data_IF_225838679077
#
_entry.id   IF_225838679077
#
_cell.length_a   1.000
_cell.length_b   1.000
_cell.length_c   1.000
_cell.angle_alpha   90.00
_cell.angle_beta   90.00
_cell.angle_gamma   90.00
#
_symmetry.space_group_name_H-M   'P 1'
#
loop_
_entity.id
_entity.type
_entity.pdbx_description
1 polymer ?
#
# COMPACT_ATOMS: atom_id res chain seq x y z
N UNK A 1 -91.62 -9.04 14.06
CA UNK A 1 -92.22 -7.98 13.99
C UNK A 1 -91.13 -6.43 13.56
N UNK A 2 -91.17 -5.55 12.86
CA UNK A 2 -91.71 -5.75 11.60
C UNK A 2 -91.62 -4.09 11.58
N UNK A 3 -90.53 -3.17 11.09
CA UNK A 3 -91.19 -2.18 10.46
C UNK A 3 -89.38 -1.74 9.68
N UNK A 4 -90.46 -1.88 8.37
CA UNK A 4 -89.13 -1.00 7.44
C UNK A 4 -90.07 0.06 6.76
N UNK A 5 -89.61 1.80 6.88
CA UNK A 5 -90.49 2.51 5.57
C UNK A 5 -89.10 3.40 5.53
N UNK A 6 -88.85 3.45 4.45
CA UNK A 6 -88.77 4.06 3.42
C UNK A 6 -89.07 5.56 3.15
N UNK A 7 -88.03 6.51 2.23
CA UNK A 7 -88.62 7.41 1.51
C UNK A 7 -87.05 7.99 0.82
N UNK A 8 -87.07 8.07 -0.43
CA UNK A 8 -85.79 8.69 -1.54
C UNK A 8 -86.42 10.03 -1.59
N UNK A 9 -85.34 10.53 -2.25
CA UNK A 9 -85.83 11.44 -3.18
C UNK A 9 -84.76 12.90 -3.30
N UNK A 10 -83.94 13.26 -4.53
CA UNK A 10 -83.94 14.38 -5.11
C UNK A 10 -83.03 15.20 -3.98
N UNK A 11 -81.49 15.54 -4.36
CA UNK A 11 -81.17 15.86 -5.90
C UNK A 11 -80.89 17.48 -5.53
N UNK A 12 -79.64 18.17 -5.77
CA UNK A 12 -79.67 19.12 -6.14
C UNK A 12 -77.43 19.62 -6.57
N UNK A 13 -77.39 19.94 -7.39
CA UNK A 13 -75.63 20.05 -8.43
C UNK A 13 -75.20 21.04 -7.89
N UNK A 14 -73.98 21.43 -7.78
CA UNK A 14 -73.16 22.84 -7.84
C UNK A 14 -73.26 23.77 -6.85
N UNK A 15 -72.33 24.24 -6.55
CA UNK A 15 -71.10 24.52 -6.55
C UNK A 15 -69.43 24.89 -5.81
N UNK A 16 -68.57 24.42 -5.92
CA UNK A 16 -67.37 25.18 -5.65
C UNK A 16 -66.41 24.63 -4.66
N UNK A 17 -65.58 24.45 -3.99
CA UNK A 17 -64.44 24.41 -3.32
C UNK A 17 -63.77 23.72 -2.25
N UNK A 18 -62.35 22.62 -2.94
CA UNK A 18 -61.16 22.75 -2.32
C UNK A 18 -60.66 21.87 -1.53
N UNK A 19 -60.55 20.83 -1.46
CA UNK A 19 -59.87 19.69 -0.68
C UNK A 19 -59.60 18.42 -1.47
N UNK A 20 -58.25 18.31 -1.96
CA UNK A 20 -57.66 17.24 -2.45
C UNK A 20 -57.09 16.52 -1.17
N UNK A 21 -57.91 15.70 -1.17
CA UNK A 21 -57.09 14.14 0.30
C UNK A 21 -57.58 13.14 -0.73
N UNK A 22 -56.14 12.36 -0.45
CA UNK A 22 -56.86 11.05 -0.52
C UNK A 22 -56.12 9.96 -1.45
N UNK A 23 -54.92 10.27 -2.18
CA UNK A 23 -54.68 8.87 -3.18
C UNK A 23 -53.86 8.12 -2.44
N UNK A 24 -54.49 7.16 -1.51
CA UNK A 24 -53.35 6.26 -0.62
C UNK A 24 -53.14 5.34 -1.41
N UNK A 25 -51.43 5.20 -1.57
CA UNK A 25 -50.31 4.59 -2.34
C UNK A 25 -50.42 3.45 -1.23
N UNK A 26 -50.17 2.42 -1.63
CA UNK A 26 -50.12 1.17 -0.89
C UNK A 26 -48.35 1.27 -0.87
N UNK A 27 -47.85 1.69 0.58
CA UNK A 27 -45.99 1.49 0.62
C UNK A 27 -46.19 -0.21 0.56
N UNK A 28 -45.39 -0.20 -0.38
CA UNK A 28 -44.30 -1.52 -0.56
C UNK A 28 -43.40 -1.51 0.55
N UNK A 29 -43.57 -2.49 1.15
CA UNK A 29 -42.44 -2.50 2.39
C UNK A 29 -41.00 -2.48 1.35
N UNK A 30 -40.26 -1.30 1.24
CA UNK A 30 -38.61 -1.17 0.58
C UNK A 30 -38.04 -1.82 2.07
N UNK A 31 -37.97 -2.71 2.11
CA UNK A 31 -36.73 -3.63 2.52
C UNK A 31 -35.11 -2.71 1.72
N UNK A 32 -35.37 -1.38 2.90
CA UNK A 32 -33.68 -0.71 2.10
C UNK A 32 -32.74 -1.70 2.70
N UNK A 33 -32.47 -2.46 1.52
CA UNK A 33 -30.89 -3.35 1.81
C UNK A 33 -29.92 -1.90 2.46
N UNK A 34 -29.21 -2.41 3.65
CA UNK A 34 -28.46 -1.98 4.30
C UNK A 34 -27.13 -1.95 3.51
N UNK A 35 -26.93 -0.94 2.68
CA UNK A 35 -25.94 -0.76 1.61
C UNK A 35 -24.69 -0.19 2.47
N UNK A 36 -23.64 -1.04 2.81
CA UNK A 36 -22.88 -0.62 3.82
C UNK A 36 -22.14 0.58 2.90
N UNK A 37 -21.70 1.62 4.48
CA UNK A 37 -21.42 2.74 4.06
C UNK A 37 -19.88 2.94 3.97
N UNK A 38 -19.42 3.22 2.87
CA UNK A 38 -17.59 3.77 3.11
C UNK A 38 -17.47 5.10 3.33
N UNK A 39 -16.81 5.31 4.04
CA UNK A 39 -15.90 6.93 4.48
C UNK A 39 -14.55 7.15 4.15
N UNK A 40 -13.88 8.04 3.68
CA UNK A 40 -12.26 8.50 3.74
C UNK A 40 -12.08 8.95 4.89
N UNK A 41 -11.52 8.00 6.08
CA UNK A 41 -10.93 8.53 6.77
C UNK A 41 -9.67 9.74 6.75
N UNK A 42 -8.94 9.03 5.71
CA UNK A 42 -7.76 9.77 5.18
C UNK A 42 -7.37 9.86 4.08
N UNK A 43 -6.58 10.60 3.13
CA UNK A 43 -6.08 10.62 1.86
C UNK A 43 -5.03 11.50 1.93
N UNK A 44 -3.99 11.26 1.67
CA UNK A 44 -2.53 11.96 1.28
C UNK A 44 -2.04 11.77 0.39
N UNK A 45 -0.76 12.46 -0.35
CA UNK A 45 0.00 11.80 -1.09
C UNK A 45 0.59 10.60 -0.78
N UNK A 46 0.59 9.35 -1.24
CA UNK A 46 1.23 7.98 -1.17
C UNK A 46 0.46 7.12 0.36
N UNK A 47 -0.57 7.61 0.56
CA UNK A 47 -1.68 6.97 1.51
C UNK A 47 -2.98 7.25 1.57
N UNK A 48 -3.62 6.34 1.36
CA UNK A 48 -5.23 6.47 1.31
C UNK A 48 -5.75 5.24 2.22
N UNK A 49 -6.63 5.85 3.67
CA UNK A 49 -7.04 5.21 4.60
C UNK A 49 -8.72 5.18 4.11
N UNK A 50 -9.70 3.87 4.24
CA UNK A 50 -11.13 3.85 4.10
C UNK A 50 -11.23 3.14 5.00
N UNK A 51 -12.84 3.46 5.87
CA UNK A 51 -13.93 3.16 6.35
C UNK A 51 -15.16 2.52 6.23
N UNK A 52 -15.19 1.17 6.21
CA UNK A 52 -16.59 0.48 5.36
C UNK A 52 -17.01 -0.15 6.70
N UNK A 53 -18.42 0.76 6.87
CA UNK A 53 -19.20 0.03 7.59
C UNK A 53 -19.85 -1.38 6.55
N UNK A 54 -19.95 -2.55 7.31
CA UNK A 54 -20.33 -3.91 6.37
C UNK A 54 -21.93 -3.76 6.81
N UNK A 55 -22.70 -4.65 6.20
CA UNK A 55 -24.11 -4.55 6.24
C UNK A 55 -24.22 -6.02 7.32
N UNK A 56 -23.28 -6.41 7.87
CA UNK A 56 -23.54 -7.45 9.34
C UNK A 56 -23.32 -6.09 10.25
N UNK A 57 -22.90 -5.08 10.17
CA UNK A 57 -22.47 -4.15 11.66
C UNK A 57 -21.38 -4.14 11.41
N UNK A 58 -20.56 -5.02 11.12
CA UNK A 58 -19.01 -4.65 11.20
C UNK A 58 -17.99 -3.95 10.31
N UNK A 59 -17.52 -3.16 10.99
CA UNK A 59 -16.29 -2.46 10.30
C UNK A 59 -15.23 -2.61 9.72
N UNK A 60 -15.04 -2.59 8.61
CA UNK A 60 -13.60 -2.94 7.87
C UNK A 60 -12.62 -1.73 7.94
N UNK A 61 -11.18 -1.73 8.07
CA UNK A 61 -10.39 -0.33 7.47
C UNK A 61 -9.65 -1.01 6.48
N UNK A 62 -9.58 -0.04 5.95
CA UNK A 62 -8.26 -0.54 4.75
C UNK A 62 -7.33 0.92 4.30
N UNK A 63 -5.94 0.34 4.85
CA UNK A 63 -4.54 1.26 4.39
C UNK A 63 -4.38 0.97 2.99
N UNK A 64 -4.33 1.78 2.14
CA UNK A 64 -3.64 1.58 1.13
C UNK A 64 -2.34 2.43 0.51
N UNK A 65 -0.68 1.90 0.44
CA UNK A 65 0.18 2.71 0.41
C UNK A 65 0.79 2.42 -0.58
N UNK A 66 1.60 3.57 -1.33
CA UNK A 66 2.55 3.53 -2.15
C UNK A 66 3.95 3.30 -1.36
N UNK A 67 4.38 1.76 -1.89
CA UNK A 67 6.06 1.56 -1.29
C UNK A 67 7.18 2.51 -2.17
N UNK A 68 7.84 3.59 -1.06
CA UNK A 68 8.26 4.43 -1.91
C UNK A 68 9.82 3.72 -1.60
N UNK A 69 10.49 3.59 -2.51
CA UNK A 69 12.14 2.75 -2.97
C UNK A 69 13.23 3.76 -3.28
N UNK A 70 14.37 4.13 -2.49
CA UNK A 70 15.57 5.11 -2.65
C UNK A 70 15.75 5.11 -3.80
N UNK A 71 17.48 5.63 -3.95
CA UNK A 71 17.99 4.80 -5.48
C UNK A 71 19.14 3.91 -4.76
N UNK A 72 19.15 3.68 -3.53
CA UNK A 72 19.99 3.03 -2.90
C UNK A 72 19.21 1.64 -2.42
N UNK A 73 17.92 1.13 -3.03
CA UNK A 73 17.00 0.45 -2.82
C UNK A 73 16.69 0.47 -1.46
N UNK A 74 16.75 1.37 -0.26
CA UNK A 74 16.22 0.92 0.80
C UNK A 74 14.45 1.48 1.15
N UNK A 75 14.26 1.43 1.63
CA UNK A 75 12.54 1.80 1.65
C UNK A 75 12.13 2.58 3.22
N UNK A 76 11.49 3.65 2.65
CA UNK A 76 11.77 4.69 3.96
C UNK A 76 9.94 4.90 3.70
N UNK A 77 9.02 4.86 4.61
CA UNK A 77 8.35 5.39 4.93
C UNK A 77 7.87 6.78 5.42
N UNK A 78 7.32 7.40 4.99
CA UNK A 78 7.04 8.50 5.18
C UNK A 78 5.98 9.17 6.45
N UNK A 79 5.61 10.22 7.42
CA UNK A 79 4.72 10.08 8.98
C UNK A 79 3.44 9.77 7.86
N UNK A 80 3.15 10.35 7.04
CA UNK A 80 1.72 10.24 6.34
C UNK A 80 1.84 8.75 6.10
N UNK A 81 2.29 7.71 5.83
CA UNK A 81 2.68 6.48 5.46
C UNK A 81 2.00 5.26 6.82
N UNK A 82 3.21 5.87 7.85
CA UNK A 82 3.07 5.85 9.09
C UNK A 82 2.32 5.85 10.32
N UNK A 83 1.22 6.98 9.95
CA UNK A 83 -0.12 7.20 10.32
C UNK A 83 -1.10 6.35 9.71
N UNK A 84 -1.23 5.68 8.17
CA UNK A 84 -1.51 5.01 7.55
C UNK A 84 -1.51 3.70 8.27
N UNK A 85 -0.68 2.94 8.60
CA UNK A 85 -0.16 1.80 9.20
C UNK A 85 -1.24 1.78 10.43
N UNK A 86 -0.65 3.10 11.07
CA UNK A 86 -1.47 3.37 12.61
C UNK A 86 -3.05 2.71 12.82
N UNK A 87 -3.63 3.38 11.76
CA UNK A 87 -5.48 3.39 11.58
C UNK A 87 -5.75 1.91 11.46
N UNK A 88 -5.04 1.08 10.72
CA UNK A 88 -5.05 -0.34 10.44
C UNK A 88 -4.60 -1.40 11.82
N UNK A 89 -3.71 -0.55 12.27
CA UNK A 89 -2.77 -1.19 13.20
C UNK A 89 -2.05 -2.79 12.84
N UNK A 90 -1.89 -2.35 11.76
CA UNK A 90 -1.23 -3.70 11.12
C UNK A 90 0.16 -2.40 10.01
N UNK A 91 1.47 -2.46 10.87
CA UNK A 91 2.96 -1.40 10.50
C UNK A 91 3.72 -3.02 9.30
N UNK A 92 4.02 -1.81 8.37
CA UNK A 92 5.33 -2.78 7.59
C UNK A 92 6.83 -2.31 8.80
N UNK A 93 7.07 -3.34 9.03
CA UNK A 93 8.53 -3.42 9.70
C UNK A 93 9.78 -3.37 9.50
N UNK A 94 9.95 -4.28 8.37
CA UNK A 94 10.66 -4.66 6.97
C UNK A 94 10.27 -4.90 5.95
N UNK A 95 11.23 -4.23 4.72
CA UNK A 95 10.99 -5.05 3.60
C UNK A 95 12.39 -5.05 3.06
N UNK A 96 12.96 -6.19 3.05
CA UNK A 96 14.32 -6.48 2.92
C UNK A 96 14.25 -8.39 1.67
N UNK A 97 15.77 -7.71 1.13
CA UNK A 97 16.09 -8.94 0.36
C UNK A 97 16.78 -9.73 1.14
N UNK A 98 16.29 -10.63 1.26
CA UNK A 98 17.30 -12.11 1.76
C UNK A 98 18.54 -12.93 0.74
N UNK A 99 17.67 -12.91 -0.44
CA UNK A 99 18.75 -13.72 -1.51
C UNK A 99 18.47 -13.21 -2.91
N UNK A 100 19.20 -13.67 -3.46
CA UNK A 100 19.21 -12.79 -4.89
C UNK A 100 17.75 -12.53 -5.43
N UNK A 101 16.68 -12.83 -5.33
CA UNK A 101 15.50 -12.62 -6.20
C UNK A 101 14.37 -13.07 -4.87
N UNK A 102 14.92 -13.23 -3.79
CA UNK A 102 14.22 -13.18 -2.40
C UNK A 102 13.68 -11.82 -1.46
N UNK A 103 12.72 -11.35 -2.00
CA UNK A 103 12.10 -10.37 -0.41
C UNK A 103 11.23 -10.56 0.34
N UNK A 104 11.50 -10.29 1.34
CA UNK A 104 10.51 -10.67 2.66
C UNK A 104 10.06 -9.55 3.35
N UNK A 105 8.96 -9.54 3.32
CA UNK A 105 7.90 -8.25 4.22
C UNK A 105 7.72 -8.36 5.27
N UNK A 106 8.12 -7.85 6.40
CA UNK A 106 7.86 -7.90 7.66
C UNK A 106 6.86 -7.25 8.21
N UNK A 107 5.60 -7.57 8.56
CA UNK A 107 4.77 -7.16 9.24
C UNK A 107 4.39 -7.19 10.69
N UNK A 108 4.01 -6.14 11.57
CA UNK A 108 3.83 -6.27 12.80
C UNK A 108 2.20 -5.87 13.04
N UNK A 109 1.66 -7.03 13.91
CA UNK A 109 0.03 -6.31 14.25
C UNK A 109 0.50 -5.59 16.06
N UNK A 110 -0.48 -4.52 15.52
CA UNK A 110 0.12 -3.63 16.76
C UNK A 110 -1.67 -3.39 17.53
N UNK A 111 -2.21 -4.66 17.18
CA UNK A 111 -3.55 -4.64 17.73
C UNK A 111 -3.64 -5.31 19.19
N UNK A 112 -5.01 -4.85 20.02
CA UNK A 112 -5.05 -5.57 21.05
C UNK A 112 -5.53 -6.57 20.80
N UNK A 113 -5.54 -7.73 20.14
CA UNK A 113 -6.23 -9.14 20.17
C UNK A 113 -5.06 -9.68 18.52
N UNK A 114 -3.92 -9.44 17.86
CA UNK A 114 -2.87 -9.42 17.38
C UNK A 114 -2.53 -11.21 17.58
N UNK A 115 -2.53 -11.78 18.76
CA UNK A 115 -2.52 -13.10 18.79
C UNK A 115 -3.13 -13.85 18.75
N UNK A 116 -4.94 -13.26 18.85
CA UNK A 116 -5.67 -14.01 18.06
C UNK A 116 -6.14 -14.05 16.58
N UNK A 117 -5.40 -13.17 15.40
CA UNK A 117 -5.43 -12.29 14.28
C UNK A 117 -5.60 -13.99 13.52
N UNK A 118 -5.98 -13.73 12.28
CA UNK A 118 -5.87 -14.82 11.26
C UNK A 118 -5.11 -13.89 10.11
N UNK A 119 -4.19 -14.45 8.91
CA UNK A 119 -3.85 -13.35 8.25
C UNK A 119 -4.23 -13.78 6.82
N UNK A 120 -4.48 -13.40 5.79
CA UNK A 120 -4.56 -13.70 4.37
C UNK A 120 -4.50 -12.85 3.61
N UNK A 121 -3.62 -13.53 1.92
CA UNK A 121 -3.46 -12.31 1.25
C UNK A 121 -3.87 -12.69 0.09
N UNK A 122 -4.63 -11.89 -0.77
CA UNK A 122 -4.57 -11.65 -1.82
C UNK A 122 -3.97 -10.50 -2.68
N UNK A 123 -4.07 -10.22 -4.25
CA UNK A 123 -3.46 -9.00 -5.27
C UNK A 123 -4.94 -8.20 -4.62
N UNK A 124 -4.24 -6.91 -5.00
CA UNK A 124 -4.72 -5.67 -5.34
C UNK A 124 -6.39 -5.69 -5.87
N UNK A 125 -6.32 -6.61 -7.08
CA UNK A 125 -7.42 -6.86 -7.63
C UNK A 125 -8.38 -7.77 -7.09
N UNK A 126 -8.10 -8.71 -6.28
CA UNK A 126 -9.02 -9.50 -5.47
C UNK A 126 -8.44 -10.86 -5.47
N UNK A 127 -7.60 -11.28 -6.56
CA UNK A 127 -6.88 -12.50 -7.37
C UNK A 127 -6.31 -13.08 -6.07
N UNK A 128 -6.05 -14.74 -5.87
CA UNK A 128 -5.50 -15.31 -5.29
C UNK A 128 -4.03 -14.84 -5.23
N UNK A 129 -3.01 -14.84 -4.15
CA UNK A 129 -1.58 -15.06 -4.49
C UNK A 129 -0.99 -15.88 -5.68
N UNK A 130 -0.41 -15.43 -6.58
CA UNK A 130 0.31 -16.24 -7.40
C UNK A 130 1.29 -16.88 -6.74
N UNK A 131 2.27 -18.13 -7.00
CA UNK A 131 3.02 -19.09 -6.32
C UNK A 131 4.24 -18.45 -6.10
N UNK A 132 4.97 -17.15 -6.67
CA UNK A 132 6.01 -16.94 -6.28
C UNK A 132 5.67 -15.84 -4.96
N UNK A 133 4.46 -15.97 -4.34
CA UNK A 133 4.15 -14.60 -3.03
C UNK A 133 3.57 -15.92 -2.32
N UNK A 134 4.36 -16.25 -1.02
CA UNK A 134 3.77 -16.58 0.19
C UNK A 134 3.02 -15.70 0.95
N UNK A 135 2.12 -15.88 1.68
CA UNK A 135 1.81 -15.21 3.05
C UNK A 135 1.78 -16.61 4.60
N UNK A 136 2.53 -15.72 5.37
CA UNK A 136 2.58 -17.29 6.84
C UNK A 136 1.13 -16.26 7.30
N UNK A 137 0.40 -17.10 7.57
CA UNK A 137 -1.20 -17.03 8.07
C UNK A 137 -0.82 -16.49 9.56
N UNK A 138 0.04 -16.66 10.15
CA UNK A 138 0.60 -16.32 11.70
C UNK A 138 0.83 -15.16 12.16
N UNK A 139 1.77 -14.40 10.89
CA UNK A 139 2.73 -13.50 10.90
C UNK A 139 2.05 -12.60 10.53
N UNK A 140 1.61 -12.65 9.11
CA UNK A 140 1.32 -11.67 7.97
C UNK A 140 2.31 -11.17 6.99
N UNK A 141 3.36 -12.31 7.66
CA UNK A 141 4.95 -11.97 6.79
C UNK A 141 4.55 -12.73 5.20
N UNK A 142 5.35 -11.36 4.43
CA UNK A 142 5.20 -11.94 2.68
C UNK A 142 6.65 -12.31 2.45
N UNK A 143 6.40 -13.06 1.70
CA UNK A 143 7.42 -13.61 0.93
C UNK A 143 7.48 -13.78 -0.10
N UNK A 144 7.80 -13.15 -1.12
CA UNK A 144 8.23 -12.87 -3.06
C UNK A 144 9.55 -13.86 -2.94
N UNK A 145 9.03 -14.95 -3.35
CA UNK A 145 10.35 -15.76 -4.03
C UNK A 145 10.63 -15.56 -5.66
N UNK A 146 11.40 -14.80 -6.51
CA UNK A 146 11.75 -15.46 -7.78
C UNK A 146 10.66 -14.38 -8.73
N UNK A 147 9.75 -13.40 -8.56
CA UNK A 147 8.94 -13.26 -9.33
C UNK A 147 9.44 -13.14 -10.93
N UNK A 148 8.40 -13.64 -11.39
CA UNK A 148 8.48 -13.68 -13.40
C UNK A 148 9.45 -12.49 -13.93
N UNK A 149 10.02 -13.18 -14.86
CA UNK A 149 10.99 -11.50 -16.06
C UNK A 149 10.05 -11.02 -16.57
N UNK A 150 10.67 -9.42 -15.79
CA UNK A 150 9.12 -8.58 -16.58
C UNK A 150 8.62 -7.63 -15.42
N UNK A 151 8.21 -8.70 -14.30
CA UNK A 151 7.24 -7.99 -13.26
C UNK A 151 8.02 -6.98 -12.63
N UNK A 152 6.95 -5.50 -13.21
CA UNK A 152 8.20 -4.32 -12.19
C UNK A 152 7.39 -3.80 -11.26
N UNK A 153 5.63 -4.25 -10.90
CA UNK A 153 4.97 -3.67 -9.64
C UNK A 153 4.14 -5.11 -9.50
N UNK A 154 3.67 -4.85 -8.16
CA UNK A 154 2.83 -5.68 -7.54
C UNK A 154 2.03 -4.81 -6.46
N UNK A 155 0.64 -5.26 -6.36
CA UNK A 155 -0.35 -4.73 -5.12
C UNK A 155 -0.12 -5.89 -4.78
N UNK A 156 -0.26 -5.80 -3.13
CA UNK A 156 -0.39 -6.84 -2.28
C UNK A 156 -1.23 -6.09 -1.05
N UNK A 157 -2.12 -7.70 -0.94
CA UNK A 157 -3.68 -6.74 -0.10
C UNK A 157 -2.92 -8.25 1.31
N UNK A 158 -3.15 -7.47 1.88
CA UNK A 158 -2.89 -8.42 3.57
C UNK A 158 -4.01 -7.69 4.32
N UNK A 159 -4.40 -8.91 4.82
CA UNK A 159 -5.96 -8.70 5.62
C UNK A 159 -5.93 -9.45 6.81
N UNK A 160 -5.64 -8.82 8.22
CA UNK A 160 -6.25 -9.39 9.32
C UNK A 160 -8.06 -9.64 9.79
N UNK A 161 -8.58 -10.43 9.95
CA UNK A 161 -9.34 -11.10 10.54
C UNK A 161 -9.82 -11.43 12.16
N UNK A 162 -10.45 -10.20 12.92
CA UNK A 162 -10.32 -10.28 14.43
C UNK A 162 -11.52 -10.96 14.67
N UNK A 163 -11.23 -11.98 15.99
CA UNK A 163 -12.20 -12.07 16.62
C UNK A 163 -13.81 -11.56 16.80
N UNK A 164 -13.51 -10.40 16.65
CA UNK A 164 -14.56 -9.42 16.59
C UNK A 164 -15.12 -9.40 15.61
N UNK A 165 -14.80 -9.93 14.88
CA UNK A 165 -15.64 -9.45 13.47
C UNK A 165 -15.14 -8.43 12.32
N UNK A 166 -14.10 -7.85 12.88
CA UNK A 166 -13.42 -6.24 12.31
C UNK A 166 -12.60 -7.16 11.20
N UNK A 167 -12.91 -6.30 10.17
CA UNK A 167 -11.44 -6.48 9.20
C UNK A 167 -10.85 -5.48 9.21
N UNK A 168 -9.45 -5.78 8.60
CA UNK A 168 -8.17 -4.49 8.85
C UNK A 168 -7.52 -5.01 7.69
N UNK A 169 -7.16 -4.58 6.47
CA UNK A 169 -6.95 -4.75 5.41
C UNK A 169 -5.57 -3.61 5.33
N UNK A 170 -4.65 -4.17 4.78
CA UNK A 170 -2.89 -3.44 4.28
C UNK A 170 -2.92 -3.48 2.91
N UNK A 171 -3.41 -2.62 2.08
CA UNK A 171 -2.33 -2.64 0.48
C UNK A 171 -1.00 -2.12 0.28
N UNK A 172 -0.56 -2.82 -0.46
CA UNK A 172 0.70 -2.10 -0.68
C UNK A 172 1.07 -2.13 -2.05
N UNK A 173 1.48 -1.37 -2.71
CA UNK A 173 1.80 -1.14 -4.22
C UNK A 173 3.49 -1.28 -3.90
N UNK A 174 4.29 -2.24 -4.58
CA UNK A 174 5.19 -2.22 -4.64
C UNK A 174 6.00 -2.17 -6.01
N UNK A 175 6.98 -1.40 -6.09
CA UNK A 175 7.84 -1.11 -7.49
C UNK A 175 9.04 -2.58 -7.60
N UNK A 176 8.86 -3.66 -8.07
CA UNK A 176 9.82 -5.07 -7.77
C UNK A 176 10.90 -4.69 -8.51
N UNK A 177 10.76 -3.80 -9.56
CA UNK A 177 12.04 -3.52 -10.41
C UNK A 177 13.01 -2.29 -9.36
N UNK A 178 12.23 -1.80 -9.04
CA UNK A 178 13.16 -1.16 -7.50
C UNK A 178 13.77 -1.91 -6.15
N UNK A 179 13.30 -2.61 -6.45
CA UNK A 179 13.15 -3.67 -4.43
C UNK A 179 14.10 -4.66 -5.03
N UNK A 180 13.80 -5.08 -6.51
CA UNK A 180 15.08 -6.31 -6.76
C UNK A 180 16.37 -5.76 -7.81
N UNK A 181 16.44 -4.25 -7.63
CA UNK A 181 17.61 -3.62 -8.66
C UNK A 181 18.72 -4.07 -7.58
N UNK A 182 19.42 -4.85 -8.59
CA UNK A 182 20.70 -5.05 -7.96
C UNK A 182 21.59 -3.76 -7.87
N UNK A 183 22.55 -3.19 -7.12
CA UNK A 183 23.07 -2.54 -7.17
C UNK A 183 24.21 -3.25 -8.35
N UNK A 184 23.78 -2.78 -9.59
CA UNK A 184 24.46 -3.15 -10.80
C UNK A 184 25.03 -1.79 -11.36
N UNK A 185 25.86 -0.51 -10.66
CA UNK A 185 26.17 0.48 -10.38
C UNK A 185 26.77 1.00 -8.94
N UNK A 186 27.66 -0.47 -9.07
CA UNK A 186 29.68 -0.42 -8.29
C UNK A 186 30.01 -1.50 -9.01
N UNK A 187 29.72 -1.80 -10.38
CA UNK A 187 30.98 -2.10 -10.97
C UNK A 187 31.27 -1.04 -11.63
N UNK A 188 32.44 -0.58 -11.28
CA UNK A 188 33.18 0.67 -12.24
C UNK A 188 33.19 -0.09 -13.40
N UNK A 189 33.09 0.66 -14.61
CA UNK A 189 33.38 0.19 -15.83
C UNK A 189 34.62 -0.24 -15.90
N UNK A 190 34.64 -1.50 -16.57
CA UNK A 190 35.91 -2.00 -16.44
C UNK A 190 36.80 -0.99 -17.51
N UNK A 191 37.51 0.12 -17.16
CA UNK A 191 38.45 0.94 -17.45
C UNK A 191 39.80 1.06 -16.66
N UNK A 192 40.98 0.57 -16.83
CA UNK A 192 42.23 0.14 -16.29
C UNK A 192 42.24 -0.67 -14.96
N UNK A 193 42.78 -2.21 -14.87
CA UNK A 193 43.40 -2.58 -14.09
C UNK A 193 44.35 -1.49 -13.08
N UNK A 194 43.39 -0.73 -12.23
CA UNK A 194 44.30 -0.34 -11.26
C UNK A 194 44.45 -1.05 -9.67
N UNK A 195 45.64 -2.23 -10.73
CA UNK A 195 45.88 -3.07 -9.09
C UNK A 195 46.67 -1.89 -8.17
N UNK A 196 46.05 -2.24 -7.06
CA UNK A 196 46.41 -1.52 -5.88
C UNK A 196 47.87 -1.60 -5.73
N UNK A 197 47.62 0.13 -5.84
CA UNK A 197 49.58 0.19 -6.00
C UNK A 197 49.96 0.83 -4.21
N UNK A 198 50.52 0.35 -3.55
CA UNK A 198 50.93 0.31 -2.04
C UNK A 198 51.21 1.79 -2.33
N UNK A 199 51.03 2.54 -1.15
CA UNK A 199 51.30 3.74 -0.56
C UNK A 199 52.60 4.20 -0.93
N UNK A 200 53.53 2.64 -0.63
CA UNK A 200 54.97 2.72 -0.65
C UNK A 200 55.71 2.61 -2.37
N UNK A 201 54.60 2.26 -2.85
CA UNK A 201 55.13 2.54 -4.39
C UNK A 201 54.63 4.03 -4.82
N UNK A 202 53.41 4.30 -4.42
CA UNK A 202 52.49 5.78 -4.76
C UNK A 202 54.02 6.78 -4.55
N UNK A 203 54.23 6.17 -3.30
CA UNK A 203 55.70 7.40 -2.62
C UNK A 203 56.89 7.78 -3.36
N UNK A 204 57.08 6.21 -4.10
CA UNK A 204 58.68 6.40 -4.89
C UNK A 204 58.10 7.10 -6.50
N UNK A 205 56.99 6.96 -6.84
CA UNK A 205 56.67 7.45 -8.06
C UNK A 205 56.94 8.97 -7.80
N UNK A 206 56.20 9.42 -6.75
CA UNK A 206 56.25 10.56 -6.82
C UNK A 206 57.35 11.52 -6.35
N UNK A 207 58.19 10.54 -5.56
CA UNK A 207 59.50 11.13 -5.37
C UNK A 207 60.40 11.02 -6.17
N UNK A 208 60.44 10.33 -8.04
CA UNK A 208 61.06 10.64 -8.61
C UNK A 208 60.54 11.55 -9.33
N UNK A 209 58.99 11.77 -9.46
CA UNK A 209 59.00 13.23 -9.83
C UNK A 209 59.35 14.07 -9.37
N UNK A 210 59.26 14.49 -7.97
CA UNK A 210 60.21 15.48 -7.41
C UNK A 210 61.33 15.69 -7.87
N UNK A 211 62.24 14.54 -8.18
CA UNK A 211 63.89 14.71 -8.71
C UNK A 211 63.76 15.21 -10.13
N UNK A 212 62.75 15.02 -10.86
CA UNK A 212 62.86 15.24 -12.44
C UNK A 212 62.08 16.67 -12.75
N UNK A 213 61.47 17.27 -11.56
CA UNK A 213 61.04 18.41 -11.31
C UNK A 213 62.45 19.45 -11.19
N UNK A 214 62.67 18.88 -10.31
CA UNK A 214 64.42 19.78 -9.85
C UNK A 214 65.27 19.79 -11.00
N UNK A 215 65.75 18.51 -11.90
CA UNK A 215 66.71 19.00 -12.82
C UNK A 215 65.94 19.74 -14.29
N UNK A 216 64.62 19.72 -13.89
CA UNK A 216 63.72 20.48 -15.12
C UNK A 216 64.43 22.20 -14.67
N UNK A 217 64.12 22.43 -13.66
CA UNK A 217 64.35 23.60 -12.93
C UNK A 217 65.57 24.12 -13.97
N UNK A 218 66.74 22.91 -13.09
CA UNK A 218 68.49 23.55 -13.27
C UNK A 218 68.64 23.15 -14.90
N UNK A 219 68.07 22.79 -15.92
CA UNK A 219 67.95 22.64 -16.71
C UNK A 219 67.57 24.10 -17.90
N UNK A 220 66.63 24.70 -17.25
CA UNK A 220 65.83 25.83 -18.02
C UNK A 220 67.26 27.19 -17.02
N UNK A 221 67.58 26.99 -15.51
CA UNK A 221 68.72 27.95 -15.06
C UNK A 221 70.01 28.04 -16.15
N UNK A 222 70.28 26.93 -16.70
CA UNK A 222 71.72 26.82 -17.05
C UNK A 222 71.66 27.19 -19.20
N UNK A 223 69.90 26.96 -19.83
CA UNK A 223 70.20 27.61 -20.75
C UNK A 223 69.67 28.93 -21.34
N UNK A 224 69.81 30.26 -19.91
CA UNK A 224 70.15 31.13 -19.71
C UNK A 224 71.23 32.41 -19.51
#
# INVERSE_FOLDING_TARGET
>A
MGASTDFGSSGDSNTGFDGLEGLSEPQADRVQADTGSERIVFSEEGAVVTETRNPDGNTSLRASVDVIVTDSGEVIFSDIQQEAFGVVSLAVTSIMRTSGTELVIDIQDTSPNASSQQYSGSLGNGSSLPGWITLDPATGSVTINNPPTGQREVIIRIQAMGTDGQIRVLELKLDLEKLLRQQLQEQPEAEADVSFIPLSEQLETELAAQNQYGERLMSLLQSA
#
